data_IF_301974978516
#
_entry.id   IF_301974978516
#
_cell.length_a   1.000
_cell.length_b   1.000
_cell.length_c   1.000
_cell.angle_alpha   90.00
_cell.angle_beta   90.00
_cell.angle_gamma   90.00
#
_symmetry.space_group_name_H-M   'P 1'
#
loop_
_entity.id
_entity.type
_entity.pdbx_description
1 polymer ?
#
# COMPACT_ATOMS: atom_id res chain seq x y z
N UNK A 1 -57.80 0.36 15.12
CA UNK A 1 -58.18 -0.12 16.48
C UNK A 1 -58.09 -1.71 16.62
N UNK A 2 -57.34 -2.34 17.77
CA UNK A 2 -57.80 -3.90 17.79
C UNK A 2 -58.04 -3.75 18.99
N UNK A 3 -59.28 -4.60 18.94
CA UNK A 3 -60.27 -4.61 20.10
C UNK A 3 -59.50 -5.47 21.13
N UNK A 4 -58.82 -6.24 21.03
CA UNK A 4 -57.91 -7.04 21.75
C UNK A 4 -57.06 -6.47 23.48
N UNK A 5 -56.56 -5.25 22.70
CA UNK A 5 -55.36 -4.14 23.62
C UNK A 5 -56.01 -3.27 23.49
N UNK A 6 -57.07 -2.29 24.28
CA UNK A 6 -57.66 -1.80 23.95
C UNK A 6 -56.57 -0.26 25.08
N UNK A 7 -55.81 -0.85 25.85
CA UNK A 7 -54.71 0.05 26.59
C UNK A 7 -53.68 0.08 25.94
N UNK A 8 -53.02 -0.17 24.75
CA UNK A 8 -52.31 0.11 23.88
C UNK A 8 -52.90 1.24 22.62
N UNK A 9 -52.03 2.71 22.55
CA UNK A 9 -52.20 3.63 21.88
C UNK A 9 -50.74 4.36 20.72
N UNK A 10 -49.98 3.19 20.86
CA UNK A 10 -49.12 3.23 20.50
C UNK A 10 -49.12 3.13 18.93
N UNK A 11 -47.99 3.21 17.69
CA UNK A 11 -47.96 3.12 16.71
C UNK A 11 -47.87 1.19 16.46
N UNK A 12 -48.51 1.04 15.27
CA UNK A 12 -48.66 -0.20 14.90
C UNK A 12 -47.37 -0.40 14.29
N UNK A 13 -46.97 -1.99 14.25
CA UNK A 13 -45.91 -2.08 13.78
C UNK A 13 -45.54 -1.52 12.35
N UNK A 14 -46.77 -1.46 11.68
CA UNK A 14 -46.63 -0.68 10.35
C UNK A 14 -46.19 0.65 10.39
N UNK A 15 -47.06 1.53 10.81
CA UNK A 15 -46.78 2.49 11.23
C UNK A 15 -45.39 2.96 11.81
N UNK A 16 -44.30 2.02 12.52
CA UNK A 16 -43.56 2.16 13.12
C UNK A 16 -42.33 1.91 11.82
N UNK A 17 -42.56 1.21 11.26
CA UNK A 17 -41.57 0.61 9.74
C UNK A 17 -41.45 2.17 8.52
N UNK A 18 -42.72 3.08 8.59
CA UNK A 18 -43.62 3.58 8.25
C UNK A 18 -42.04 5.19 8.59
N UNK A 19 -42.23 5.35 9.72
CA UNK A 19 -41.75 5.93 10.84
C UNK A 19 -39.78 5.57 10.60
N UNK A 20 -39.41 5.06 9.81
CA UNK A 20 -37.98 4.28 9.82
C UNK A 20 -37.29 5.49 8.34
N UNK A 21 -36.46 6.87 9.10
CA UNK A 21 -35.75 7.54 7.83
C UNK A 21 -34.93 6.77 7.52
N UNK A 22 -34.29 7.34 5.96
CA UNK A 22 -33.20 6.56 5.37
C UNK A 22 -32.37 6.89 5.83
N UNK A 23 -31.24 5.80 6.35
CA UNK A 23 -30.23 6.05 7.12
C UNK A 23 -29.34 7.31 6.16
N UNK A 24 -28.69 8.30 6.64
CA UNK A 24 -28.09 9.37 6.64
C UNK A 24 -27.40 8.75 4.71
N UNK A 25 -28.00 9.99 3.67
CA UNK A 25 -27.62 9.53 2.25
C UNK A 25 -25.59 9.41 2.29
N UNK A 26 -25.67 8.26 2.12
CA UNK A 26 -24.32 7.71 1.84
C UNK A 26 -23.58 8.36 0.64
N UNK A 27 -23.86 9.16 -0.06
CA UNK A 27 -23.56 10.35 -1.11
C UNK A 27 -22.88 11.55 -0.49
N UNK A 28 -23.29 11.81 0.92
CA UNK A 28 -22.78 12.97 1.78
C UNK A 28 -21.95 12.75 2.51
N UNK A 29 -21.18 11.34 2.60
CA UNK A 29 -20.23 10.98 2.94
C UNK A 29 -19.10 11.38 2.44
N UNK A 30 -17.61 11.27 2.93
CA UNK A 30 -16.31 11.72 2.02
C UNK A 30 -16.46 10.74 0.72
N UNK A 31 -15.74 10.63 -0.12
CA UNK A 31 -15.68 10.08 -1.41
C UNK A 31 -15.27 8.58 -0.64
N UNK A 32 -14.97 7.65 -1.07
CA UNK A 32 -14.90 6.50 -0.77
C UNK A 32 -14.82 5.44 -1.58
N UNK A 33 -13.85 4.58 -2.63
CA UNK A 33 -13.86 3.86 -3.51
C UNK A 33 -12.28 3.25 -3.29
N UNK A 34 -13.20 1.47 -2.66
CA UNK A 34 -11.69 0.88 -2.94
C UNK A 34 -11.06 0.44 -4.16
N UNK A 35 -10.12 -0.06 -4.80
CA UNK A 35 -9.61 -0.15 -6.16
C UNK A 35 -9.71 -1.20 -5.77
N UNK A 36 -10.65 -2.14 -6.62
CA UNK A 36 -10.93 -3.29 -6.94
C UNK A 36 -9.70 -4.46 -7.84
N UNK A 37 -9.48 -3.50 -9.17
CA UNK A 37 -9.23 -3.57 -10.35
C UNK A 37 -8.08 -2.41 -11.12
N UNK A 38 -6.98 -3.17 -11.97
CA UNK A 38 -7.16 -2.32 -12.92
C UNK A 38 -6.36 -2.67 -14.37
N UNK A 39 -7.12 -2.31 -15.34
CA UNK A 39 -7.57 -2.61 -16.50
C UNK A 39 -6.28 -1.91 -17.36
N UNK A 40 -5.24 -2.53 -18.55
CA UNK A 40 -4.49 -2.12 -19.34
C UNK A 40 -5.19 -2.43 -20.26
N UNK A 41 -6.08 -1.38 -21.45
CA UNK A 41 -6.41 -1.70 -22.69
C UNK A 41 -4.39 -1.05 -23.73
N UNK A 42 -4.69 -2.44 -24.32
CA UNK A 42 -3.28 -2.42 -25.28
C UNK A 42 -3.81 -2.97 -27.01
N UNK A 43 -5.02 -3.40 -27.24
CA UNK A 43 -5.35 -3.77 -28.56
C UNK A 43 -6.08 -2.27 -29.20
N UNK A 44 -5.98 -2.51 -30.40
CA UNK A 44 -6.48 -1.53 -31.60
C UNK A 44 -5.94 -0.35 -31.24
N UNK A 45 -4.32 0.07 -30.75
CA UNK A 45 -4.03 1.33 -30.20
C UNK A 45 -4.79 1.40 -28.97
N UNK A 46 -5.40 1.39 -28.29
CA UNK A 46 -5.73 1.52 -26.85
C UNK A 46 -4.77 1.70 -25.77
N UNK A 47 -4.39 2.59 -25.11
CA UNK A 47 -3.16 2.70 -24.16
C UNK A 47 -3.87 3.04 -23.01
N UNK A 48 -5.29 3.15 -22.34
CA UNK A 48 -5.80 3.60 -21.31
C UNK A 48 -5.80 2.19 -20.25
N UNK A 49 -5.10 2.88 -19.12
CA UNK A 49 -5.70 2.00 -18.14
C UNK A 49 -6.68 2.87 -16.88
N UNK A 50 -7.39 1.73 -16.90
CA UNK A 50 -8.60 1.86 -15.76
C UNK A 50 -8.92 1.27 -14.81
N UNK A 51 -8.98 2.26 -13.63
CA UNK A 51 -8.72 2.05 -12.37
C UNK A 51 -10.48 1.95 -12.39
N UNK A 52 -10.68 -0.04 -11.45
CA UNK A 52 -12.48 -0.42 -11.46
C UNK A 52 -12.44 -0.40 -10.06
N UNK A 53 -13.78 -0.69 -9.35
CA UNK A 53 -13.68 -0.57 -8.37
C UNK A 53 -15.45 -0.05 -7.90
N UNK A 54 -15.78 0.21 -6.48
CA UNK A 54 -17.47 0.68 -5.78
C UNK A 54 -17.04 1.50 -5.31
N UNK A 55 -17.90 2.27 -5.64
CA UNK A 55 -18.30 4.01 -4.90
C UNK A 55 -18.92 3.46 -3.44
N UNK A 56 -18.31 3.44 -2.38
CA UNK A 56 -18.85 2.80 -1.07
C UNK A 56 -19.71 3.90 -0.65
N UNK A 57 -19.02 4.92 -0.51
CA UNK A 57 -19.73 6.60 -0.03
C UNK A 57 -18.89 7.59 -0.68
N UNK A 58 -19.66 8.64 -1.00
CA UNK A 58 -19.85 10.11 -1.69
C UNK A 58 -19.92 10.00 -3.22
N UNK A 59 -19.70 10.77 -3.76
CA UNK A 59 -20.10 10.93 -5.26
C UNK A 59 -17.90 11.16 -5.81
N UNK A 60 -18.24 11.01 -7.24
CA UNK A 60 -17.19 11.52 -7.89
C UNK A 60 -17.34 11.98 -9.81
N UNK A 61 -16.63 13.40 -9.97
CA UNK A 61 -16.71 13.59 -11.35
C UNK A 61 -15.82 13.61 -11.52
N UNK A 62 -15.82 14.01 -13.27
CA UNK A 62 -14.12 14.09 -13.61
C UNK A 62 -13.93 15.30 -13.61
N UNK A 63 -12.53 15.79 -13.67
CA UNK A 63 -11.52 16.82 -13.08
C UNK A 63 -11.59 16.85 -11.77
N UNK A 64 -12.10 15.79 -10.62
CA UNK A 64 -11.89 15.65 -9.65
C UNK A 64 -10.43 14.74 -9.20
N UNK A 65 -9.70 16.14 -8.40
CA UNK A 65 -8.36 15.71 -7.90
C UNK A 65 -8.52 14.46 -6.89
N UNK A 66 -7.90 13.42 -6.89
CA UNK A 66 -8.02 12.39 -6.50
C UNK A 66 -6.56 11.96 -5.84
N UNK A 67 -6.55 10.70 -4.26
CA UNK A 67 -5.62 10.43 -3.63
C UNK A 67 -5.83 9.05 -3.73
N UNK A 68 -4.74 8.33 -3.56
CA UNK A 68 -5.13 7.02 -3.44
C UNK A 68 -3.87 6.53 -2.09
N UNK A 69 -4.57 5.65 -1.18
CA UNK A 69 -3.89 5.32 0.16
C UNK A 69 -3.86 3.84 0.01
N UNK A 70 -2.50 3.02 0.84
CA UNK A 70 -1.58 3.78 1.13
C UNK A 70 -0.41 4.61 0.41
N UNK A 71 -0.58 4.40 -0.88
CA UNK A 71 0.49 4.69 -1.24
C UNK A 71 0.63 6.44 -1.78
N UNK A 72 -0.38 7.38 -1.23
CA UNK A 72 -0.40 8.49 -1.18
C UNK A 72 0.06 9.60 -2.40
N UNK A 73 -0.62 8.36 -3.60
CA UNK A 73 -0.26 9.20 -4.93
C UNK A 73 -1.71 9.70 -5.15
N UNK A 74 -1.01 10.86 -6.33
CA UNK A 74 -2.27 11.66 -6.31
C UNK A 74 -2.64 11.80 -8.21
N UNK A 75 -3.83 11.89 -8.69
CA UNK A 75 -3.68 12.35 -9.75
C UNK A 75 -5.32 13.23 -10.34
N UNK A 76 -5.91 13.18 -11.22
CA UNK A 76 -6.98 13.83 -11.83
C UNK A 76 -7.83 12.99 -12.62
N UNK A 77 -9.02 12.72 -12.53
CA UNK A 77 -9.95 12.27 -13.02
C UNK A 77 -10.33 12.54 -14.52
N UNK A 78 -9.87 11.91 -15.39
CA UNK A 78 -9.90 12.15 -16.83
C UNK A 78 -11.01 11.87 -17.59
N UNK A 79 -11.94 10.66 -17.23
CA UNK A 79 -13.13 9.69 -17.87
C UNK A 79 -13.76 9.17 -16.72
N UNK A 80 -14.87 8.91 -16.65
CA UNK A 80 -15.73 8.05 -15.65
C UNK A 80 -16.65 6.69 -16.71
N UNK A 81 -16.05 5.34 -16.61
CA UNK A 81 -16.92 4.77 -17.53
C UNK A 81 -17.62 3.39 -16.92
N UNK A 82 -19.07 2.99 -17.39
CA UNK A 82 -19.53 2.19 -17.07
C UNK A 82 -19.82 0.72 -17.84
N UNK A 83 -19.79 -0.23 -17.76
CA UNK A 83 -19.94 -1.59 -18.83
C UNK A 83 -21.53 -0.97 -19.37
N UNK A 84 -21.10 -1.25 -20.61
CA UNK A 84 -22.01 -1.12 -21.84
C UNK A 84 -23.10 -0.25 -21.79
N UNK A 85 -22.24 1.15 -21.24
CA UNK A 85 -23.04 2.58 -21.52
C UNK A 85 -21.78 3.52 -22.10
N UNK A 86 -22.17 4.69 -22.65
CA UNK A 86 -21.24 5.96 -22.72
C UNK A 86 -20.83 6.42 -21.12
N UNK A 87 -19.25 6.80 -21.45
CA UNK A 87 -18.70 7.26 -20.38
C UNK A 87 -19.40 8.17 -19.50
N UNK A 88 -19.14 8.64 -18.14
CA UNK A 88 -20.19 9.47 -17.13
C UNK A 88 -19.65 10.60 -16.88
N UNK A 89 -20.05 12.20 -16.84
CA UNK A 89 -19.58 12.75 -15.74
C UNK A 89 -19.63 12.95 -14.37
N UNK A 90 -20.43 11.75 -14.04
CA UNK A 90 -20.66 11.71 -12.41
C UNK A 90 -21.27 10.67 -12.40
N UNK A 91 -20.79 10.07 -11.15
CA UNK A 91 -21.29 9.15 -10.67
C UNK A 91 -21.09 9.09 -8.74
N UNK A 92 -22.09 8.79 -8.29
CA UNK A 92 -22.29 8.34 -7.14
C UNK A 92 -22.28 6.97 -6.44
N UNK A 93 -22.45 6.58 -5.36
CA UNK A 93 -22.29 5.99 -4.32
C UNK A 93 -23.76 5.33 -4.01
N UNK A 94 -24.35 3.68 -4.07
CA UNK A 94 -23.66 2.99 -4.29
C UNK A 94 -23.02 2.72 -5.95
N UNK A 95 -22.45 2.53 -6.73
CA UNK A 95 -22.49 2.60 -7.93
C UNK A 95 -20.67 1.97 -8.53
N UNK A 96 -20.76 0.51 -9.61
CA UNK A 96 -19.76 -0.08 -9.54
C UNK A 96 -19.26 0.61 -11.07
N UNK A 97 -18.16 1.26 -10.99
CA UNK A 97 -17.53 2.78 -12.17
C UNK A 97 -15.89 1.99 -12.32
N UNK A 98 -15.49 2.30 -13.56
CA UNK A 98 -14.32 2.28 -13.75
C UNK A 98 -14.08 3.76 -14.29
N UNK A 99 -12.98 4.38 -13.55
CA UNK A 99 -12.16 5.79 -14.55
C UNK A 99 -10.82 5.79 -14.88
N UNK A 100 -10.06 6.53 -16.11
CA UNK A 100 -9.11 6.89 -16.06
C UNK A 100 -8.31 8.17 -15.50
N UNK A 101 -7.46 8.35 -15.88
CA UNK A 101 -6.30 9.68 -15.28
C UNK A 101 -5.91 9.95 -15.80
N UNK A 102 -5.77 11.49 -15.54
CA UNK A 102 -4.73 11.82 -16.69
C UNK A 102 -3.31 11.58 -16.18
N UNK A 103 -2.39 11.68 -15.35
CA UNK A 103 -1.46 11.15 -15.43
C UNK A 103 -1.27 9.60 -15.21
N UNK A 104 -0.96 8.55 -15.60
CA UNK A 104 -0.74 7.21 -15.25
C UNK A 104 0.17 6.79 -14.48
N UNK A 105 -0.48 6.73 -13.07
CA UNK A 105 0.13 6.61 -11.89
C UNK A 105 -0.26 4.65 -11.43
N UNK A 106 0.62 3.93 -11.34
CA UNK A 106 0.92 2.41 -10.65
C UNK A 106 -0.19 2.79 -9.30
N UNK A 107 -1.57 2.34 -9.85
CA UNK A 107 -2.38 2.21 -8.11
C UNK A 107 -2.72 0.36 -8.43
N UNK A 108 -2.11 -0.35 -7.19
CA UNK A 108 -2.70 -1.62 -7.01
C UNK A 108 -3.63 -2.03 -6.27
N UNK A 109 -4.22 -2.99 -6.74
CA UNK A 109 -5.81 -3.35 -5.77
C UNK A 109 -5.48 -3.22 -3.98
N UNK A 110 -6.35 -2.84 -3.47
CA UNK A 110 -6.25 -2.47 -2.34
C UNK A 110 -6.42 -1.19 -2.03
N UNK A 111 -5.99 -0.45 -2.83
CA UNK A 111 -6.20 0.83 -2.24
C UNK A 111 -7.27 1.86 -2.22
N UNK A 112 -7.40 2.46 -1.81
CA UNK A 112 -8.45 3.57 -1.13
C UNK A 112 -8.56 4.35 -1.93
N UNK A 113 -9.46 4.53 -3.41
CA UNK A 113 -9.48 6.40 -3.80
C UNK A 113 -10.34 7.09 -2.71
N UNK A 114 -9.64 8.21 -2.75
CA UNK A 114 -10.42 9.58 -2.33
C UNK A 114 -10.17 10.54 -2.89
N UNK A 115 -11.29 11.87 -2.62
CA UNK A 115 -10.94 13.32 -3.01
C UNK A 115 -10.39 13.88 -2.62
N UNK A 116 -9.61 14.83 -2.87
CA UNK A 116 -7.87 15.56 -2.49
C UNK A 116 -8.30 16.69 -1.26
N UNK A 117 -10.01 17.48 -1.81
CA UNK A 117 -10.71 18.44 -0.88
C UNK A 117 -11.31 17.26 0.21
N UNK A 118 -11.05 16.64 0.64
CA UNK A 118 -11.84 15.98 1.60
C UNK A 118 -11.17 15.29 2.67
N UNK A 119 -11.79 14.60 3.61
CA UNK A 119 -11.27 13.99 5.19
C UNK A 119 -10.76 12.84 4.36
N UNK A 120 -9.52 12.73 4.80
CA UNK A 120 -8.64 11.69 4.31
C UNK A 120 -9.49 10.28 5.44
N UNK A 121 -8.79 9.00 5.03
CA UNK A 121 -8.83 7.88 5.66
C UNK A 121 -7.62 7.95 6.97
N UNK A 122 -7.57 7.47 7.88
CA UNK A 122 -5.95 6.93 8.66
C UNK A 122 -5.54 5.46 7.75
N UNK A 123 -4.28 5.76 8.00
CA UNK A 123 -3.25 4.73 7.64
C UNK A 123 -2.20 4.29 8.02
N UNK A 124 -2.41 3.01 8.95
CA UNK A 124 -1.86 2.19 9.81
C UNK A 124 -1.52 0.77 9.18
N UNK A 125 -0.82 0.31 9.58
CA UNK A 125 -0.13 -1.26 9.97
C UNK A 125 -0.67 -1.98 11.39
N UNK A 126 -1.22 -1.21 12.86
CA UNK A 126 -1.43 -1.14 13.78
C UNK A 126 -2.91 -0.34 13.71
N UNK A 127 -3.92 -1.58 14.39
CA UNK A 127 -5.38 -0.87 14.47
C UNK A 127 -5.63 -1.37 15.96
N UNK A 128 -6.86 -1.17 16.60
CA UNK A 128 -7.75 -1.33 17.49
C UNK A 128 -8.65 -1.66 17.22
N UNK A 129 -9.38 -2.62 17.32
CA UNK A 129 -10.72 -3.09 16.62
C UNK A 129 -11.29 -4.09 17.90
N UNK A 130 -13.12 -4.05 17.64
CA UNK A 130 -13.74 -4.78 18.41
C UNK A 130 -13.72 -6.22 17.04
N UNK A 131 -13.80 -7.31 17.55
CA UNK A 131 -13.94 -8.43 16.74
C UNK A 131 -14.37 -9.41 17.22
N UNK A 132 -15.50 -9.91 16.64
CA UNK A 132 -15.89 -11.36 16.95
C UNK A 132 -15.41 -12.39 16.53
N UNK A 133 -15.19 -13.85 17.19
CA UNK A 133 -14.74 -14.82 16.22
C UNK A 133 -16.05 -16.08 16.11
N UNK A 134 -15.75 -16.66 15.25
CA UNK A 134 -16.66 -17.57 14.40
C UNK A 134 -16.10 -18.93 13.96
N UNK A 135 -14.27 -18.79 14.48
CA UNK A 135 -14.00 -19.71 13.24
C UNK A 135 -13.72 -21.35 14.73
N UNK A 136 -13.41 -22.20 13.82
CA UNK A 136 -13.47 -23.47 14.63
C UNK A 136 -12.43 -23.80 15.40
N UNK A 137 -11.40 -23.39 15.58
CA UNK A 137 -10.49 -23.39 16.37
C UNK A 137 -10.61 -22.08 16.93
N UNK A 138 -9.89 -21.64 18.27
CA UNK A 138 -9.65 -20.60 19.09
C UNK A 138 -8.95 -19.33 18.14
N UNK A 139 -8.90 -18.33 18.23
CA UNK A 139 -7.67 -17.48 17.68
C UNK A 139 -6.61 -16.97 18.59
N UNK A 140 -5.73 -17.07 17.99
CA UNK A 140 -4.26 -17.27 18.85
C UNK A 140 -3.02 -16.00 18.36
N UNK A 141 -2.29 -15.30 19.38
CA UNK A 141 -1.15 -14.15 19.06
C UNK A 141 -0.46 -14.93 18.40
N UNK A 142 0.01 -16.31 18.52
CA UNK A 142 1.30 -16.93 17.87
C UNK A 142 0.64 -17.12 16.55
N UNK A 143 -0.63 -17.28 15.99
CA UNK A 143 -0.77 -17.47 14.59
C UNK A 143 -1.27 -15.83 13.84
N UNK A 144 -0.79 -16.47 12.45
CA UNK A 144 -0.78 -15.39 11.55
C UNK A 144 -2.33 -15.83 10.96
N UNK A 145 -3.06 -14.70 10.43
CA UNK A 145 -4.11 -14.40 10.05
C UNK A 145 -4.62 -13.67 8.71
N UNK A 146 -5.48 -13.66 7.52
CA UNK A 146 -5.63 -12.77 6.71
C UNK A 146 -6.96 -12.00 6.95
N UNK A 147 -6.69 -10.49 7.28
CA UNK A 147 -7.53 -9.39 7.19
C UNK A 147 -7.90 -8.93 5.97
N UNK A 148 -9.39 -8.37 5.62
CA UNK A 148 -9.64 -7.87 4.32
C UNK A 148 -10.75 -6.98 4.99
N UNK A 149 -10.26 -5.91 4.20
CA UNK A 149 -11.25 -4.55 4.75
C UNK A 149 -11.48 -4.18 3.07
N UNK A 150 -12.90 -3.76 2.59
CA UNK A 150 -13.13 -3.68 1.14
C UNK A 150 -12.15 -4.48 0.16
N UNK A 151 -11.35 -3.72 -0.62
CA UNK A 151 -10.37 -4.66 -1.94
C UNK A 151 -9.08 -5.32 -0.81
N UNK A 152 -8.91 -4.75 -0.20
CA UNK A 152 -7.54 -4.85 0.79
C UNK A 152 -7.75 -5.81 1.32
N UNK A 153 -6.30 -6.74 1.33
CA UNK A 153 -6.31 -7.91 2.23
C UNK A 153 -4.45 -7.76 2.51
N UNK A 154 -4.30 -8.16 3.95
CA UNK A 154 -3.13 -8.18 4.15
C UNK A 154 -2.94 -9.26 5.41
N UNK A 155 -1.83 -9.31 6.04
CA UNK A 155 -1.41 -10.23 7.04
C UNK A 155 -1.78 -9.82 8.23
N UNK A 156 -2.38 -10.44 9.05
CA UNK A 156 -2.57 -10.08 10.76
C UNK A 156 -2.51 -11.14 11.52
N UNK A 157 -1.64 -10.48 13.17
CA UNK A 157 -1.01 -10.97 13.97
C UNK A 157 -2.19 -10.43 14.91
N UNK A 158 -2.81 -10.86 16.39
CA UNK A 158 -2.98 -10.06 17.18
C UNK A 158 -1.57 -9.64 18.22
N UNK A 159 -1.48 -8.32 18.19
CA UNK A 159 -0.54 -7.92 18.78
C UNK A 159 -1.10 -8.10 20.72
N UNK A 160 -2.30 -7.60 21.10
CA UNK A 160 -2.90 -7.44 22.57
C UNK A 160 -4.23 -7.36 21.85
N UNK A 161 -4.55 -8.54 23.20
CA UNK A 161 -6.14 -8.33 23.47
C UNK A 161 -6.14 -7.55 24.85
N UNK A 162 -7.31 -6.45 24.58
CA UNK A 162 -7.66 -5.51 25.90
C UNK A 162 -8.11 -5.87 27.05
N UNK A 163 -9.38 -6.58 26.29
CA UNK A 163 -10.57 -7.50 27.22
C UNK A 163 -11.61 -8.44 26.10
N UNK A 164 -12.08 -9.15 26.36
CA UNK A 164 -12.94 -10.28 26.27
C UNK A 164 -14.69 -10.42 26.40
N UNK A 165 -15.62 -10.07 25.72
CA UNK A 165 -16.70 -10.24 26.16
C UNK A 165 -17.10 -11.16 26.03
N UNK A 166 -17.60 -12.20 27.37
CA UNK A 166 -18.07 -13.33 26.92
C UNK A 166 -19.49 -13.77 26.39
N UNK A 167 -20.23 -14.05 25.08
CA UNK A 167 -21.21 -14.06 24.75
C UNK A 167 -22.11 -14.59 25.51
N UNK A 168 -21.71 -15.21 26.51
CA UNK A 168 -23.11 -16.05 27.33
C UNK A 168 -23.55 -15.60 28.40
N UNK A 169 -22.62 -14.26 29.08
CA UNK A 169 -22.73 -13.74 30.39
C UNK A 169 -22.50 -12.57 30.51
N UNK A 170 -22.29 -12.25 29.20
CA UNK A 170 -22.39 -10.60 29.10
C UNK A 170 -21.31 -9.79 29.42
N UNK A 171 -20.09 -10.56 30.61
CA UNK A 171 -19.21 -9.82 31.38
C UNK A 171 -18.13 -9.79 30.75
N UNK A 172 -17.10 -8.71 30.83
CA UNK A 172 -16.01 -8.42 30.36
C UNK A 172 -14.61 -8.96 31.05
N UNK A 173 -13.88 -9.87 30.38
CA UNK A 173 -12.78 -10.68 31.41
C UNK A 173 -11.15 -9.84 30.67
N UNK A 174 -10.54 -9.70 31.29
CA UNK A 174 -9.17 -9.23 31.06
C UNK A 174 -8.01 -10.01 31.11
N UNK A 175 -7.99 -10.99 31.49
CA UNK A 175 -6.67 -12.11 31.55
C UNK A 175 -6.81 -13.19 30.29
N UNK A 176 -7.95 -13.43 29.35
CA UNK A 176 -7.76 -14.21 28.35
C UNK A 176 -6.91 -13.76 27.73
N UNK A 177 -6.04 -14.63 27.28
CA UNK A 177 -4.51 -14.65 26.12
C UNK A 177 -4.99 -15.17 24.64
N UNK A 178 -6.27 -16.28 24.86
CA UNK A 178 -6.86 -16.46 23.42
C UNK A 178 -8.73 -16.07 23.01
N UNK A 179 -8.97 -16.18 21.83
CA UNK A 179 -10.37 -15.59 21.48
C UNK A 179 -11.07 -16.82 21.57
N UNK A 180 -12.39 -17.28 22.40
CA UNK A 180 -12.72 -18.36 21.77
C UNK A 180 -13.97 -18.32 20.59
N UNK A 181 -14.29 -19.15 20.41
CA UNK A 181 -15.38 -18.98 19.53
C UNK A 181 -16.89 -18.67 20.02
N UNK A 182 -17.58 -17.91 19.63
CA UNK A 182 -17.92 -16.77 19.84
C UNK A 182 -17.82 -15.74 20.76
N UNK A 183 -16.54 -15.63 21.22
CA UNK A 183 -16.06 -14.23 22.02
C UNK A 183 -16.49 -13.29 21.30
N UNK A 184 -16.35 -12.20 21.94
CA UNK A 184 -16.49 -10.56 21.20
C UNK A 184 -14.90 -9.99 22.20
N UNK A 185 -14.15 -9.94 21.52
CA UNK A 185 -12.72 -9.54 21.89
C UNK A 185 -12.60 -7.57 21.10
N UNK A 186 -12.15 -6.51 22.37
CA UNK A 186 -11.68 -5.61 22.20
C UNK A 186 -9.96 -5.86 22.02
N UNK A 187 -9.71 -5.75 20.06
CA UNK A 187 -7.89 -6.31 20.21
C UNK A 187 -7.12 -5.38 19.79
N UNK A 188 -5.82 -5.02 19.93
CA UNK A 188 -4.81 -4.67 19.07
C UNK A 188 -4.16 -5.56 17.70
N UNK A 189 -4.35 -4.96 16.71
CA UNK A 189 -4.31 -6.05 15.32
C UNK A 189 -2.95 -5.33 15.11
N UNK A 190 -1.72 -6.36 14.89
CA UNK A 190 -0.35 -5.59 13.40
C UNK A 190 -1.10 -6.24 12.18
N UNK A 191 -0.85 -5.32 11.25
CA UNK A 191 -0.68 -5.82 10.12
C UNK A 191 0.47 -5.67 9.23
N UNK A 192 0.55 -6.46 8.43
CA UNK A 192 2.04 -6.67 7.87
C UNK A 192 2.28 -5.51 7.09
N UNK A 193 1.34 -4.83 6.32
CA UNK A 193 1.08 -3.67 5.51
C UNK A 193 0.36 -2.79 6.11
N UNK A 194 0.60 -1.34 6.11
CA UNK A 194 -0.62 -0.39 6.08
C UNK A 194 -1.71 -0.46 5.06
N UNK A 195 -3.15 -0.46 6.15
CA UNK A 195 -4.37 -0.06 5.57
C UNK A 195 -4.81 1.17 5.21
N UNK A 196 -5.84 1.71 4.35
CA UNK A 196 -6.33 2.57 4.46
C UNK A 196 -8.23 2.11 4.92
N UNK A 197 -8.40 3.36 6.29
CA UNK A 197 -10.01 2.69 6.83
C UNK A 197 -10.20 4.13 7.11
N UNK A 198 -11.47 3.96 7.74
CA UNK A 198 -12.00 4.88 8.26
C UNK A 198 -12.35 4.38 9.66
N UNK A 199 -12.82 5.03 10.78
CA UNK A 199 -13.34 4.57 11.79
C UNK A 199 -14.70 4.64 12.30
N UNK A 200 -15.28 3.40 12.73
CA UNK A 200 -17.11 2.84 12.55
C UNK A 200 -17.89 4.15 13.15
N UNK A 201 -17.34 5.01 13.64
CA UNK A 201 -17.72 6.15 13.96
C UNK A 201 -17.96 7.29 12.69
N UNK A 202 -17.03 7.32 11.59
CA UNK A 202 -17.09 8.21 10.81
C UNK A 202 -17.58 7.62 9.52
N UNK A 203 -17.05 6.13 9.06
CA UNK A 203 -17.51 5.39 8.11
C UNK A 203 -17.95 3.74 8.36
N UNK A 204 -19.00 3.47 8.46
CA UNK A 204 -18.80 2.17 8.37
C UNK A 204 -18.66 1.14 7.30
N UNK A 205 -18.61 1.84 6.25
CA UNK A 205 -18.31 1.18 4.69
C UNK A 205 -16.79 0.97 4.90
N UNK A 206 -15.80 1.63 5.40
CA UNK A 206 -14.48 1.15 5.33
C UNK A 206 -13.78 1.07 6.32
N UNK A 207 -14.87 1.08 7.87
CA UNK A 207 -14.28 0.38 9.12
C UNK A 207 -14.29 -0.95 9.28
N UNK A 208 -15.59 -1.72 8.59
CA UNK A 208 -15.83 -3.22 8.69
C UNK A 208 -14.55 -4.13 8.12
N UNK A 209 -13.93 -5.14 8.81
CA UNK A 209 -13.05 -6.25 8.05
C UNK A 209 -14.14 -7.34 8.68
N UNK A 210 -13.53 -8.56 7.70
CA UNK A 210 -13.49 -9.87 8.02
C UNK A 210 -11.64 -10.68 8.36
N UNK A 211 -11.72 -11.26 8.90
CA UNK A 211 -11.02 -12.37 9.39
C UNK A 211 -11.15 -13.73 8.49
N UNK A 212 -9.85 -14.17 7.67
CA UNK A 212 -10.19 -15.35 6.77
C UNK A 212 -8.70 -16.16 7.83
N UNK A 213 -8.45 -17.50 7.89
CA UNK A 213 -8.57 -18.29 8.68
C UNK A 213 -8.96 -19.88 7.87
N UNK A 214 -7.65 -19.98 7.36
CA UNK A 214 -7.26 -21.21 6.30
C UNK A 214 -8.60 -20.99 5.10
N UNK A 215 -8.59 -20.04 4.49
CA UNK A 215 -9.83 -19.58 3.19
C UNK A 215 -10.99 -19.45 3.74
N UNK A 216 -11.21 -19.71 5.33
CA UNK A 216 -13.40 -19.77 5.50
C UNK A 216 -12.84 -17.97 6.64
N UNK A 217 -13.87 -17.33 5.98
CA UNK A 217 -14.03 -16.62 7.02
C UNK A 217 -14.76 -16.61 8.33
N UNK A 218 -13.53 -16.42 9.33
CA UNK A 218 -13.78 -17.20 10.90
C UNK A 218 -13.94 -16.07 11.76
N UNK A 219 -13.94 -14.78 11.27
CA UNK A 219 -14.32 -13.55 12.25
C UNK A 219 -14.76 -12.18 11.41
N UNK A 220 -15.03 -11.66 12.05
CA UNK A 220 -15.00 -10.58 11.39
C UNK A 220 -15.23 -9.04 12.87
N UNK A 221 -15.05 -8.10 12.44
CA UNK A 221 -15.02 -6.64 13.06
C UNK A 221 -14.91 -5.07 12.56
N UNK A 222 -15.18 -4.55 13.32
CA UNK A 222 -15.40 -3.02 13.11
C UNK A 222 -13.93 -2.45 13.86
N UNK A 223 -13.13 -1.35 13.51
CA UNK A 223 -12.10 -0.66 13.63
C UNK A 223 -12.17 1.08 14.30
N UNK A 224 -12.05 0.88 15.61
CA UNK A 224 -12.14 1.71 16.11
C UNK A 224 -11.24 2.77 16.92
N UNK A 225 -10.32 2.46 16.18
CA UNK A 225 -8.94 3.25 16.45
C UNK A 225 -7.98 3.18 15.82
N UNK A 226 -7.05 4.55 15.06
CA UNK A 226 -5.60 4.11 14.42
C UNK A 226 -4.52 4.22 15.67
N UNK A 227 -3.84 3.19 15.57
CA UNK A 227 -2.75 3.25 16.60
C UNK A 227 -1.42 3.73 15.73
N UNK A 228 -0.41 4.52 15.86
CA UNK A 228 0.56 4.81 15.35
C UNK A 228 1.84 3.79 15.06
N UNK A 229 2.21 3.10 13.89
CA UNK A 229 3.18 2.45 13.91
C UNK A 229 4.27 3.41 13.78
N UNK A 230 5.51 2.54 13.51
CA UNK A 230 7.41 2.59 12.78
C UNK A 230 6.99 3.67 11.87
N UNK A 231 6.43 3.81 11.04
CA UNK A 231 6.80 3.99 9.65
C UNK A 231 5.75 5.27 9.66
N UNK A 232 4.57 5.65 10.08
CA UNK A 232 3.56 7.16 9.88
C UNK A 232 4.14 7.95 9.92
N UNK A 233 5.68 8.22 10.72
CA UNK A 233 6.03 9.66 9.98
C UNK A 233 6.71 9.66 8.58
N UNK A 234 7.25 8.52 8.24
CA UNK A 234 7.60 8.53 6.77
C UNK A 234 6.39 8.90 5.48
N UNK A 235 5.07 7.89 5.85
CA UNK A 235 4.35 8.18 5.37
C UNK A 235 3.80 9.53 5.12
N UNK A 236 3.52 10.13 6.74
CA UNK A 236 3.03 11.66 6.47
C UNK A 236 3.96 12.09 5.57
N UNK A 237 5.42 12.16 5.94
CA UNK A 237 6.03 13.31 4.56
C UNK A 237 6.15 12.89 3.42
N UNK A 238 5.85 11.58 2.61
CA UNK A 238 5.79 11.56 1.66
C UNK A 238 4.47 11.90 1.31
N UNK A 239 3.41 11.60 2.10
CA UNK A 239 2.38 12.40 1.44
C UNK A 239 1.86 13.75 1.10
N UNK A 240 2.63 14.56 2.34
CA UNK A 240 2.94 16.34 2.13
C UNK A 240 3.89 16.61 0.87
N UNK A 241 4.90 15.78 0.87
CA UNK A 241 5.89 15.79 -0.34
C UNK A 241 5.08 15.53 -2.12
N UNK A 242 4.10 14.16 -1.63
CA UNK A 242 3.27 13.95 -3.14
C UNK A 242 2.45 14.88 -3.77
N UNK A 243 1.48 15.69 -2.68
CA UNK A 243 0.88 16.79 -2.36
C UNK A 243 1.13 17.95 -2.92
N UNK A 244 2.75 18.48 -2.35
CA UNK A 244 3.17 19.34 -3.03
C UNK A 244 4.29 19.79 -4.01
N UNK A 245 4.93 18.74 -4.56
CA UNK A 245 4.80 18.27 -5.63
C UNK A 245 5.01 18.63 -7.03
N UNK A 246 6.11 19.44 -7.80
CA UNK A 246 6.23 19.99 -8.93
C UNK A 246 6.44 18.93 -9.81
N UNK A 247 5.58 19.03 -10.76
CA UNK A 247 5.73 17.49 -11.76
C UNK A 247 6.50 17.97 -12.60
N UNK A 248 7.69 17.26 -13.12
CA UNK A 248 7.89 17.75 -14.56
C UNK A 248 7.05 17.38 -15.71
N UNK A 249 6.72 18.44 -16.57
CA UNK A 249 6.37 18.41 -17.74
C UNK A 249 6.55 17.51 -18.92
N UNK A 250 7.24 16.46 -18.95
CA UNK A 250 8.03 15.41 -19.79
C UNK A 250 7.62 14.13 -18.87
N UNK A 251 6.40 13.25 -19.14
CA UNK A 251 5.84 12.33 -18.69
C UNK A 251 7.24 11.10 -18.14
N UNK A 252 7.03 10.12 -17.73
CA UNK A 252 8.15 9.15 -17.65
C UNK A 252 8.16 8.17 -18.56
N UNK A 253 7.00 8.43 -19.27
CA UNK A 253 7.18 6.94 -20.53
C UNK A 253 7.58 7.61 -21.56
N UNK A 254 7.14 8.96 -21.59
CA UNK A 254 8.36 9.32 -22.87
C UNK A 254 9.31 9.51 -22.49
N UNK A 255 10.45 9.34 -21.36
CA UNK A 255 10.99 9.39 -20.99
C UNK A 255 11.75 7.89 -21.54
N UNK A 256 10.79 7.18 -20.93
CA UNK A 256 11.60 5.54 -21.82
C UNK A 256 11.30 5.17 -22.66
N UNK A 257 10.59 5.99 -23.94
CA UNK A 257 10.64 5.55 -24.96
C UNK A 257 12.01 6.31 -25.98
N UNK A 258 12.35 7.68 -25.47
CA UNK A 258 13.33 8.31 -25.60
C UNK A 258 14.73 7.84 -25.70
N UNK A 259 14.94 7.03 -24.54
CA UNK A 259 16.10 6.82 -23.64
C UNK A 259 16.17 5.01 -24.59
N UNK A 260 15.28 4.91 -24.93
CA UNK A 260 14.80 3.03 -25.26
C UNK A 260 15.26 2.26 -24.06
N UNK A 261 14.51 2.60 -22.87
CA UNK A 261 15.03 1.90 -21.08
C UNK A 261 14.18 2.62 -20.27
N UNK A 262 12.81 1.42 -19.18
CA UNK A 262 12.70 2.19 -18.25
C UNK A 262 13.69 2.72 -17.09
N UNK A 263 13.22 3.56 -16.34
CA UNK A 263 13.92 3.71 -15.13
C UNK A 263 13.93 2.56 -13.92
N UNK A 264 14.82 2.20 -13.56
CA UNK A 264 14.44 1.43 -12.33
C UNK A 264 15.95 1.90 -10.92
N UNK A 265 15.35 1.18 -9.60
CA UNK A 265 16.12 1.06 -8.81
C UNK A 265 16.81 -0.29 -8.51
N UNK A 266 18.27 -0.76 -8.69
CA UNK A 266 19.19 -1.86 -8.34
C UNK A 266 19.40 -1.53 -7.44
N UNK A 267 19.16 -2.35 -6.12
CA UNK A 267 19.22 -2.15 -4.91
C UNK A 267 20.59 -3.48 -4.58
N UNK A 268 22.06 -3.43 -5.08
CA UNK A 268 22.86 -4.38 -4.41
C UNK A 268 22.88 -4.44 -2.89
N UNK A 269 22.91 -5.34 -2.53
CA UNK A 269 23.13 -5.86 -0.72
C UNK A 269 23.64 -6.76 -0.42
N UNK A 270 24.11 -7.10 0.81
CA UNK A 270 24.60 -8.20 0.87
C UNK A 270 25.97 -7.95 2.77
N UNK A 271 26.30 -8.55 2.77
CA UNK A 271 27.50 -8.32 4.21
C UNK A 271 28.62 -7.73 3.92
N UNK A 272 28.82 -7.36 5.03
CA UNK A 272 30.03 -6.41 4.36
C UNK A 272 31.34 -7.31 3.70
N UNK A 273 32.16 -6.19 2.62
CA UNK A 273 33.14 -6.96 2.02
C UNK A 273 32.84 -7.89 0.88
N UNK A 274 31.92 -8.19 0.67
CA UNK A 274 31.06 -9.01 -0.68
C UNK A 274 31.35 -8.37 -1.73
N UNK A 275 32.28 -7.58 -2.53
CA UNK A 275 32.49 -7.22 -3.55
C UNK A 275 31.57 -6.61 -4.10
N UNK A 276 30.25 -5.96 -3.73
CA UNK A 276 28.62 -5.23 -3.96
C UNK A 276 29.34 -4.06 -4.86
N UNK A 277 30.35 -3.28 -4.90
CA UNK A 277 30.99 -1.75 -4.83
C UNK A 277 31.46 -2.50 -6.10
N UNK A 278 32.12 -3.65 -6.46
CA UNK A 278 33.02 -3.80 -7.93
C UNK A 278 31.41 -4.29 -8.98
N UNK A 279 31.09 -5.12 -7.89
CA UNK A 279 30.10 -5.68 -9.16
C UNK A 279 29.02 -4.25 -9.78
N UNK A 280 28.41 -3.27 -8.60
CA UNK A 280 27.86 -2.31 -9.44
C UNK A 280 28.76 -0.82 -10.43
N UNK A 281 29.83 -1.14 -10.16
CA UNK A 281 30.02 -0.36 -11.35
C UNK A 281 30.31 -0.97 -12.39
N UNK A 282 30.88 -2.44 -12.46
CA UNK A 282 30.90 -3.23 -13.30
C UNK A 282 29.72 -3.10 -14.57
N UNK A 283 28.60 -3.35 -13.69
CA UNK A 283 27.38 -3.40 -13.86
C UNK A 283 26.93 -1.95 -14.74
N UNK A 284 27.10 -0.55 -14.08
CA UNK A 284 26.92 0.84 -14.09
C UNK A 284 27.82 0.93 -15.73
N UNK A 285 29.15 -0.22 -15.97
CA UNK A 285 30.25 0.43 -16.87
C UNK A 285 29.37 -0.28 -17.77
N UNK A 286 28.96 -1.51 -17.91
CA UNK A 286 28.08 -2.70 -19.03
C UNK A 286 27.10 -1.73 -19.82
N UNK A 287 26.09 -1.51 -19.17
CA UNK A 287 24.98 -0.90 -19.33
C UNK A 287 25.11 0.73 -20.28
N UNK A 288 25.98 1.51 -19.70
CA UNK A 288 26.90 2.40 -19.99
C UNK A 288 27.20 2.18 -21.52
N UNK A 289 27.90 1.37 -22.23
CA UNK A 289 28.66 0.48 -23.22
C UNK A 289 27.39 0.49 -24.14
N UNK A 290 26.45 -0.36 -23.40
CA UNK A 290 24.74 -0.70 -23.92
C UNK A 290 24.53 -0.22 -24.49
N UNK A 291 24.83 1.91 -23.99
CA UNK A 291 24.42 3.23 -24.61
C UNK A 291 22.62 3.48 -23.79
N UNK A 292 22.95 2.97 -22.32
CA UNK A 292 21.79 2.61 -21.30
C UNK A 292 22.10 4.10 -20.68
N UNK A 293 21.26 4.79 -20.18
CA UNK A 293 21.41 5.91 -19.12
C UNK A 293 21.16 4.85 -17.72
N UNK A 294 22.30 5.10 -16.91
CA UNK A 294 22.41 4.54 -15.43
C UNK A 294 23.47 5.30 -15.04
N UNK A 295 23.69 5.30 -13.44
CA UNK A 295 24.15 6.02 -12.75
C UNK A 295 24.15 5.66 -10.91
N UNK A 296 25.99 4.73 -11.23
CA UNK A 296 26.15 4.02 -9.56
C UNK A 296 25.86 5.42 -8.68
N UNK A 297 25.45 4.88 -7.38
CA UNK A 297 24.89 5.82 -6.49
C UNK A 297 25.50 5.07 -5.12
N UNK A 298 26.82 5.21 -4.69
CA UNK A 298 27.46 4.50 -3.75
C UNK A 298 26.76 5.42 -2.55
N UNK A 299 26.80 4.45 -1.48
CA UNK A 299 26.14 4.83 0.29
C UNK A 299 27.32 5.95 0.51
N UNK A 300 28.32 6.22 0.61
CA UNK A 300 29.08 7.03 1.19
C UNK A 300 28.81 8.05 0.62
N UNK A 301 27.83 8.38 -0.85
CA UNK A 301 28.01 9.91 -1.20
C UNK A 301 26.69 10.46 -1.03
N UNK A 302 25.43 9.70 -0.14
CA UNK A 302 24.84 10.17 0.80
C UNK A 302 24.66 10.56 2.07
N UNK A 303 25.68 9.26 2.51
CA UNK A 303 26.76 9.42 4.05
C UNK A 303 26.88 10.52 4.12
N UNK A 304 28.00 11.02 3.16
CA UNK A 304 28.63 11.91 3.64
C UNK A 304 28.59 13.33 3.09
N UNK A 305 27.30 13.11 2.22
CA UNK A 305 26.90 14.26 1.42
C UNK A 305 25.28 14.54 1.68
N UNK A 306 24.23 14.53 1.33
CA UNK A 306 23.16 14.41 1.93
C UNK A 306 22.28 14.24 3.31
N UNK A 307 22.86 13.49 4.19
CA UNK A 307 23.30 13.03 5.03
C UNK A 307 24.51 13.66 6.49
N UNK A 308 25.36 14.45 5.70
CA UNK A 308 25.61 15.58 6.44
C UNK A 308 25.37 16.03 7.72
N UNK A 309 24.28 16.44 7.79
CA UNK A 309 23.91 17.18 9.00
C UNK A 309 23.15 15.95 9.96
N UNK A 310 23.15 14.87 9.05
CA UNK A 310 22.53 14.03 10.69
C UNK A 310 23.55 12.30 10.87
N UNK A 311 24.67 12.95 10.45
CA UNK A 311 25.55 11.76 10.64
C UNK A 311 26.05 11.86 12.13
N UNK A 312 25.84 11.10 12.93
CA UNK A 312 26.56 11.16 14.53
C UNK A 312 25.85 11.86 15.21
N UNK A 313 24.13 12.04 15.25
CA UNK A 313 23.94 12.07 16.30
C UNK A 313 22.99 11.10 16.91
N UNK A 314 23.82 10.50 17.82
CA UNK A 314 23.41 9.62 19.03
C UNK A 314 21.91 10.18 19.27
N UNK A 315 20.33 10.12 18.55
CA UNK A 315 19.64 10.26 19.51
C UNK A 315 18.45 9.13 18.83
N UNK A 316 18.73 7.60 19.10
CA UNK A 316 17.48 6.96 18.99
C UNK A 316 17.08 7.07 17.42
N UNK A 317 16.89 5.39 16.99
CA UNK A 317 16.71 4.76 15.61
C UNK A 317 15.98 5.40 14.24
N UNK A 318 15.88 6.91 14.60
CA UNK A 318 15.29 7.85 13.43
C UNK A 318 16.42 8.30 12.35
N UNK A 319 17.78 7.25 12.91
CA UNK A 319 18.71 8.20 11.62
C UNK A 319 18.98 7.31 10.68
N UNK A 320 18.82 5.55 10.63
CA UNK A 320 18.42 4.95 9.81
C UNK A 320 17.15 5.08 9.08
N UNK A 321 15.88 5.23 9.42
CA UNK A 321 14.63 5.53 9.16
C UNK A 321 15.03 6.76 7.74
N UNK A 322 15.68 8.18 8.46
CA UNK A 322 15.63 9.24 7.59
C UNK A 322 16.66 8.96 6.58
N UNK A 323 18.06 8.23 6.73
CA UNK A 323 19.09 7.97 6.19
C UNK A 323 18.22 6.82 4.76
N UNK A 324 17.58 5.73 5.11
CA UNK A 324 16.74 4.83 3.66
C UNK A 324 15.84 6.01 3.25
N UNK A 325 15.18 7.22 4.35
CA UNK A 325 14.17 7.92 3.24
C UNK A 325 14.76 8.93 2.75
N UNK A 326 15.91 9.29 2.54
CA UNK A 326 16.99 10.51 2.09
C UNK A 326 17.35 10.14 0.79
N UNK A 327 18.22 8.31 0.92
CA UNK A 327 18.48 7.67 0.00
C UNK A 327 16.74 7.41 -1.43
N UNK A 328 15.94 7.21 -0.58
CA UNK A 328 14.65 6.66 -1.47
C UNK A 328 14.04 7.97 -1.96
N UNK A 329 14.40 9.18 -1.93
CA UNK A 329 13.71 10.41 -2.07
C UNK A 329 14.94 11.08 -3.24
N UNK A 330 16.19 10.52 -3.40
CA UNK A 330 16.94 11.02 -4.48
C UNK A 330 16.76 9.46 -5.75
N UNK A 331 16.97 8.47 -5.31
CA UNK A 331 16.08 7.55 -6.22
C UNK A 331 15.21 7.84 -6.89
N UNK A 332 14.00 8.01 -6.26
CA UNK A 332 12.87 8.50 -7.14
C UNK A 332 13.48 9.75 -8.02
N UNK A 333 13.63 10.85 -7.40
CA UNK A 333 14.11 12.21 -8.49
C UNK A 333 15.13 11.18 -9.68
N UNK A 334 15.85 10.79 -9.65
CA UNK A 334 17.03 10.50 -10.24
C UNK A 334 15.79 9.17 -11.21
N UNK A 335 14.75 8.86 -10.97
CA UNK A 335 14.04 7.49 -11.68
C UNK A 335 12.90 8.48 -12.50
N UNK A 336 12.33 9.70 -12.20
CA UNK A 336 12.02 10.41 -12.40
C UNK A 336 12.39 10.75 -13.71
N UNK A 337 13.60 11.61 -13.84
CA UNK A 337 14.65 11.91 -15.19
C UNK A 337 14.72 10.77 -15.92
N UNK A 338 14.23 9.51 -15.72
CA UNK A 338 14.67 8.00 -16.48
C UNK A 338 15.75 7.24 -16.19
N UNK A 339 16.79 7.49 -15.23
CA UNK A 339 17.98 6.38 -15.18
C UNK A 339 17.57 5.35 -14.08
N UNK A 340 18.45 4.26 -14.83
CA UNK A 340 18.92 2.93 -14.32
C UNK A 340 19.90 3.39 -12.89
N UNK A 341 19.39 3.58 -11.76
CA UNK A 341 20.02 4.10 -10.19
C UNK A 341 20.40 2.83 -10.04
N UNK A 342 21.79 2.50 -9.70
CA UNK A 342 22.48 1.20 -9.14
C UNK A 342 22.92 2.26 -7.70
N UNK A 343 22.36 0.76 -6.38
CA UNK A 343 22.48 1.67 -5.22
C UNK A 343 23.65 0.05 -4.63
N UNK A 344 24.49 0.62 -3.36
CA UNK A 344 24.52 -0.75 -2.93
C UNK A 344 24.21 -0.19 -1.66
N UNK A 345 24.08 -1.41 -0.48
CA UNK A 345 23.78 -1.18 0.63
C UNK A 345 24.56 -2.28 1.52
N UNK A 346 24.57 -2.39 2.53
CA UNK A 346 25.61 -2.96 3.73
C UNK A 346 23.79 -3.69 4.21
N UNK A 347 23.63 -4.72 4.20
CA UNK A 347 22.56 -5.48 4.93
C UNK A 347 21.44 -5.08 5.09
N UNK A 348 20.91 -4.55 4.11
CA UNK A 348 19.63 -4.09 3.88
C UNK A 348 18.47 -4.81 4.40
N UNK A 349 17.91 -4.48 5.37
CA UNK A 349 16.31 -5.81 5.85
C UNK A 349 14.99 -5.30 5.23
N UNK A 350 14.14 -6.42 5.14
CA UNK A 350 12.89 -5.90 5.11
C UNK A 350 12.40 -4.47 5.24
N UNK A 351 12.75 -4.63 6.35
CA UNK A 351 12.03 -3.15 7.00
C UNK A 351 12.48 -1.94 6.28
N UNK A 352 13.51 -1.68 5.93
CA UNK A 352 14.35 -1.13 5.18
C UNK A 352 13.92 -0.30 3.21
N UNK A 353 13.79 -1.77 2.97
CA UNK A 353 13.06 -1.93 1.94
C UNK A 353 11.63 -1.68 1.37
N UNK A 354 11.06 -1.86 2.80
CA UNK A 354 9.13 -1.64 2.73
C UNK A 354 9.17 0.23 3.03
N UNK A 355 10.09 0.93 3.59
CA UNK A 355 10.21 1.93 3.47
C UNK A 355 10.44 2.76 2.51
N UNK A 356 11.96 2.08 1.95
CA UNK A 356 11.87 2.62 0.18
C UNK A 356 10.59 2.12 -0.80
N UNK A 357 9.89 1.47 -0.56
CA UNK A 357 8.44 1.06 -1.88
C UNK A 357 7.54 2.16 -0.84
N UNK A 358 7.49 2.98 0.04
CA UNK A 358 6.71 3.95 0.79
C UNK A 358 6.87 5.11 -0.23
N UNK A 359 8.14 5.09 -1.08
CA UNK A 359 8.51 6.11 -1.67
C UNK A 359 8.74 6.13 -3.37
N UNK A 360 9.61 5.07 -3.79
CA UNK A 360 9.70 4.52 -4.86
C UNK A 360 8.60 3.44 -5.20
N UNK A 361 8.18 3.42 -6.76
CA UNK A 361 6.95 2.18 -7.29
C UNK A 361 7.57 0.97 -6.72
N UNK A 362 7.37 -0.24 -6.09
CA UNK A 362 7.46 -1.47 -6.08
C UNK A 362 8.24 -1.99 -7.31
N UNK A 363 7.26 -1.71 -8.22
CA UNK A 363 7.17 -2.78 -9.78
C UNK A 363 8.78 -2.24 -10.42
N UNK A 364 9.76 -0.94 -9.97
CA UNK A 364 10.92 -0.58 -10.44
C UNK A 364 11.92 -0.76 -9.44
N UNK A 365 11.90 -1.36 -8.62
CA UNK A 365 12.85 -2.06 -7.56
C UNK A 365 13.52 -3.51 -7.89
N UNK A 366 14.56 -3.55 -7.95
CA UNK A 366 15.33 -4.59 -8.66
C UNK A 366 16.57 -4.70 -6.88
N UNK A 367 15.54 -5.84 -6.00
CA UNK A 367 16.74 -6.10 -4.83
C UNK A 367 17.36 -7.12 -5.20
N UNK A 368 18.99 -7.26 -4.91
CA UNK A 368 19.69 -8.09 -5.04
C UNK A 368 20.61 -8.33 -4.24
N UNK A 369 21.04 -9.56 -3.53
CA UNK A 369 21.36 -9.84 -2.54
C UNK A 369 22.61 -10.63 -3.20
N UNK A 370 23.66 -10.60 -2.57
CA UNK A 370 24.95 -11.05 -3.10
C UNK A 370 25.55 -11.84 -1.73
N UNK A 371 25.70 -13.02 -1.53
CA UNK A 371 25.69 -14.04 -0.49
C UNK A 371 24.32 -15.28 -0.78
N UNK A 372 24.93 -16.19 0.66
CA UNK A 372 23.90 -17.37 0.65
C UNK A 372 22.55 -16.81 1.06
N UNK A 373 21.44 -17.67 -0.04
CA UNK A 373 19.66 -17.80 0.59
C UNK A 373 20.02 -17.97 2.13
N UNK A 374 19.04 -17.41 2.74
CA UNK A 374 18.89 -17.44 4.06
C UNK A 374 19.56 -16.83 5.26
N UNK A 375 20.84 -15.82 4.77
CA UNK A 375 21.15 -14.99 5.80
C UNK A 375 21.13 -13.55 5.75
N UNK A 376 19.35 -13.69 5.23
CA UNK A 376 19.18 -12.03 5.71
C UNK A 376 17.48 -12.58 5.70
N UNK A 377 16.65 -11.59 6.48
CA UNK A 377 15.90 -11.23 6.03
C UNK A 377 14.67 -11.16 4.70
N UNK A 378 15.76 -10.00 4.49
CA UNK A 378 15.06 -9.22 3.30
C UNK A 378 14.63 -10.60 1.60
N UNK A 379 13.45 -10.42 1.50
CA UNK A 379 12.84 -10.70 0.30
C UNK A 379 13.30 -10.56 -0.94
N UNK A 380 14.12 -11.00 -1.89
CA UNK A 380 14.76 -10.35 -2.93
C UNK A 380 14.38 -11.26 -4.12
N UNK A 381 14.51 -10.27 -5.28
CA UNK A 381 14.42 -10.58 -6.74
C UNK A 381 15.27 -11.40 -7.15
N UNK A 382 16.27 -11.67 -6.37
CA UNK A 382 17.87 -12.13 -7.41
C UNK A 382 18.58 -12.45 -5.64
N UNK A 383 18.85 -13.70 -5.74
CA UNK A 383 20.24 -14.10 -4.96
C UNK A 383 21.45 -14.74 -5.99
N UNK A 384 22.44 -14.15 -5.59
CA UNK A 384 23.53 -14.41 -6.71
C UNK A 384 24.67 -15.05 -5.24
N UNK A 385 25.13 -16.20 -4.99
CA UNK A 385 26.08 -17.18 -4.47
C UNK A 385 27.45 -17.17 -4.93
N UNK A 386 28.53 -17.17 -4.71
CA UNK A 386 29.86 -17.08 -5.32
C UNK A 386 30.28 -16.35 -6.29
N UNK A 387 30.50 -14.49 -5.88
CA UNK A 387 30.80 -13.67 -6.51
C UNK A 387 32.50 -14.35 -7.02
N UNK A 388 32.87 -15.36 -7.61
CA UNK A 388 33.99 -15.64 -8.18
C UNK A 388 34.40 -14.67 -9.39
N UNK A 389 33.24 -14.78 -10.64
CA UNK A 389 33.48 -13.44 -11.67
C UNK A 389 32.35 -12.64 -11.78
N UNK A 390 33.21 -11.53 -11.50
CA UNK A 390 32.31 -9.84 -11.71
C UNK A 390 31.34 -10.10 -13.16
N UNK A 391 31.79 -10.37 -14.20
CA UNK A 391 31.59 -10.35 -15.40
C UNK A 391 29.71 -11.34 -15.73
N UNK A 392 30.32 -12.50 -15.11
CA UNK A 392 29.24 -13.37 -15.14
C UNK A 392 27.73 -12.74 -14.01
N UNK A 393 28.06 -12.00 -12.98
CA UNK A 393 27.12 -11.73 -12.09
C UNK A 393 26.79 -10.47 -12.82
N UNK A 394 27.50 -9.81 -13.51
CA UNK A 394 26.91 -8.42 -14.16
C UNK A 394 26.20 -9.01 -15.45
N UNK A 395 26.39 -10.06 -16.19
CA UNK A 395 25.81 -10.73 -17.26
C UNK A 395 24.50 -11.32 -16.58
N UNK A 396 24.41 -11.88 -15.53
CA UNK A 396 23.17 -12.67 -14.86
C UNK A 396 22.20 -11.62 -14.51
N UNK A 397 22.60 -10.26 -13.79
CA UNK A 397 21.81 -9.17 -13.63
C UNK A 397 20.99 -8.09 -14.92
N UNK A 398 21.52 -8.27 -15.75
CA UNK A 398 21.83 -7.82 -17.23
C UNK A 398 20.53 -8.67 -17.78
N UNK A 399 20.83 -9.74 -17.69
CA UNK A 399 19.46 -10.82 -17.98
C UNK A 399 18.27 -10.41 -17.56
N UNK A 400 17.96 -10.37 -16.30
CA UNK A 400 17.43 -10.27 -15.29
C UNK A 400 16.24 -8.94 -15.87
N UNK A 401 16.82 -7.88 -15.94
CA UNK A 401 16.54 -6.09 -16.53
C UNK A 401 16.15 -6.86 -17.84
N UNK A 402 16.46 -7.59 -18.83
CA UNK A 402 15.86 -7.31 -19.95
C UNK A 402 14.54 -8.22 -19.78
N UNK A 403 14.68 -9.34 -19.06
CA UNK A 403 13.54 -10.43 -18.74
C UNK A 403 12.31 -9.56 -18.22
N UNK A 404 12.58 -8.74 -17.28
CA UNK A 404 11.57 -7.39 -16.59
C UNK A 404 11.41 -6.21 -17.54
N UNK A 405 11.82 -6.11 -18.79
CA UNK A 405 11.67 -5.13 -20.24
C UNK A 405 12.29 -4.02 -19.34
N UNK A 406 12.75 -3.75 -18.36
CA UNK A 406 13.92 -2.75 -18.03
C UNK A 406 14.44 -1.99 -19.31
N UNK A 407 15.33 -2.75 -19.64
CA UNK A 407 16.02 -2.69 -21.08
C UNK A 407 16.09 -3.75 -21.97
N UNK A 408 15.88 -2.93 -23.39
CA UNK A 408 15.35 -4.06 -24.87
C UNK A 408 16.70 -5.14 -25.20
N UNK A 409 16.50 -6.09 -25.11
CA UNK A 409 17.21 -7.25 -26.07
C UNK A 409 17.55 -6.74 -27.52
N UNK A 410 18.55 -6.43 -27.72
CA UNK A 410 19.15 -5.71 -28.97
C UNK A 410 18.86 -6.91 -30.43
#
# INVERSE_FOLDING_TARGET
QNRSIPWYSGATVLDALEEFENANEIEDKPFRMPVQDVYKFTRFGDNRRIVAGTILTGSLAVGDSVLFFPSGKKSVIRSIEVFNAPPLSFAAAPSAVGFTLDEQIYVPRGELVVKANEKKPHVTSRIKANLFWLGKKPMTMKKEYHLKTGSAKVLVKIEQISRILNADTLQWTDTKVIIDRHDVAECVLQLASPIAFDTAEENSMTSRFVIIDEYEISGGGIIHQDINDSQTWVRDNVYLRNNKWETSGIPTEQRADRYNQKSALILITGKKDTGKKTIARALEKKLFDDGKIAYFLGIGNVLYGVDADIKGRSILENENLEHIRRLAEIAHIMMEAGIILIVTAIELRQSDLEIIKTIVNPDKIEAIWIGDEGTTDLVCDLYIENVENTDEVVGIIKENLQEKRIIFRP
#
